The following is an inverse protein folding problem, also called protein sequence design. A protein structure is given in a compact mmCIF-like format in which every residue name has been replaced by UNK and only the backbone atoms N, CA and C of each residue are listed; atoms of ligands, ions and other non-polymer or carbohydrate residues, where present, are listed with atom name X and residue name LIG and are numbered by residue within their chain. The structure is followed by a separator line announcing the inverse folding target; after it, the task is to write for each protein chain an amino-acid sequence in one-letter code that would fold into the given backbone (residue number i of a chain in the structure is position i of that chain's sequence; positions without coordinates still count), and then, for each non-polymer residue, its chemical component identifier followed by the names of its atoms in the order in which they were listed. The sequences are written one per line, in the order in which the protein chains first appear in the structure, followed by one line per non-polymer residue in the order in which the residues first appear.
data_IF_143600108797
#
_entry.id   IF_143600108797
#
_cell.length_a   1.000
_cell.length_b   1.000
_cell.length_c   1.000
_cell.angle_alpha   90.00
_cell.angle_beta   90.00
_cell.angle_gamma   90.00
#
_symmetry.space_group_name_H-M   'P 1'
#
loop_
_entity.id
_entity.type
_entity.pdbx_description
1 polymer ?
#
# COMPACT_ATOMS: atom_id res chain seq x y z
N UNK A 1 -10.08 -0.33 1.24
CA UNK A 1 -8.55 -0.82 2.37
C UNK A 1 -8.97 -0.78 3.81
N UNK A 2 -9.51 0.63 4.57
CA UNK A 2 -9.47 0.31 5.49
C UNK A 2 -11.02 -0.65 6.41
N UNK A 3 -12.15 -0.25 5.66
CA UNK A 3 -13.39 -0.97 5.74
C UNK A 3 -12.97 -2.27 5.30
N UNK A 4 -12.61 -2.60 4.27
CA UNK A 4 -12.13 -4.06 4.35
C UNK A 4 -10.99 -4.95 5.42
N UNK A 5 -10.27 -4.21 6.08
CA UNK A 5 -9.32 -4.32 6.83
C UNK A 5 -9.96 -4.83 8.22
N UNK A 6 -11.07 -3.69 9.09
CA UNK A 6 -11.84 -3.62 9.78
C UNK A 6 -12.78 -4.69 9.52
N UNK A 7 -13.43 -4.77 8.99
CA UNK A 7 -14.78 -5.33 8.64
C UNK A 7 -15.07 -6.82 7.79
N UNK A 8 -14.13 -6.63 7.33
CA UNK A 8 -13.59 -8.49 6.66
C UNK A 8 -12.12 -9.16 7.50
N UNK A 9 -11.39 -8.50 8.22
CA UNK A 9 -10.29 -8.55 8.78
C UNK A 9 -9.55 -9.33 7.22
N UNK A 10 -9.52 -8.85 6.38
CA UNK A 10 -8.21 -8.50 4.98
C UNK A 10 -7.03 -8.37 5.56
N UNK A 11 -6.05 -9.05 4.89
CA UNK A 11 -4.36 -9.10 5.45
C UNK A 11 -4.43 -7.32 4.32
N UNK A 12 -3.24 -6.44 5.12
CA UNK A 12 -3.11 -5.18 4.77
C UNK A 12 -3.19 -5.19 3.65
N UNK A 13 -2.09 -5.90 3.21
CA UNK A 13 -1.37 -6.23 1.47
C UNK A 13 -2.52 -6.36 0.27
N UNK A 14 -3.74 -7.67 0.53
CA UNK A 14 -4.55 -7.82 0.46
C UNK A 14 -5.68 -6.72 -0.03
N UNK A 15 -5.67 -6.01 1.14
CA UNK A 15 -6.98 -4.83 0.64
C UNK A 15 -6.41 -3.60 0.20
N UNK A 16 -5.04 -3.27 0.19
CA UNK A 16 -4.78 -2.11 -0.94
C UNK A 16 -4.42 -3.15 -2.26
N UNK A 17 -4.42 -3.99 -2.73
CA UNK A 17 -4.13 -4.95 -4.20
C UNK A 17 -5.66 -4.78 -4.85
N UNK A 18 -6.74 -5.13 -3.33
CA UNK A 18 -8.41 -5.08 -3.92
C UNK A 18 -8.60 -3.62 -4.21
N UNK A 19 -8.10 -2.63 -3.45
CA UNK A 19 -8.79 -0.98 -3.88
C UNK A 19 -7.63 -0.58 -5.21
N UNK A 20 -6.29 -1.03 -5.59
CA UNK A 20 -5.90 -0.78 -7.00
C UNK A 20 -6.29 -1.49 -8.09
N UNK A 21 -7.11 -2.78 -7.93
CA UNK A 21 -7.77 -3.96 -8.86
C UNK A 21 -9.13 -3.00 -9.26
N UNK A 22 -9.47 -2.33 -7.91
CA UNK A 22 -11.05 -1.26 -8.40
C UNK A 22 -10.26 0.00 -9.07
N UNK A 23 -8.96 0.36 -8.56
CA UNK A 23 -9.05 1.59 -9.62
C UNK A 23 -8.07 1.11 -10.73
N UNK A 24 -8.36 0.06 -11.07
CA UNK A 24 -7.23 -0.16 -12.47
C UNK A 24 -8.63 -0.69 -12.94
N UNK A 25 -9.79 -1.13 -12.79
CA UNK A 25 -10.88 -1.68 -13.65
C UNK A 25 -11.52 -0.34 -14.19
N UNK A 26 -11.49 0.65 -13.75
CA UNK A 26 -12.03 2.62 -14.26
C UNK A 26 -10.91 2.88 -15.19
N UNK A 27 -9.89 2.01 -15.80
CA UNK A 27 -8.47 2.81 -16.05
C UNK A 27 -8.08 3.90 -14.99
N UNK A 28 -7.84 3.48 -14.41
CA UNK A 28 -6.88 4.25 -13.18
C UNK A 28 -5.65 3.93 -13.08
N UNK A 29 -4.64 4.75 -12.85
CA UNK A 29 -3.78 4.63 -12.51
C UNK A 29 -3.00 5.13 -10.63
N UNK A 30 -2.09 4.89 -10.35
CA UNK A 30 -1.70 5.28 -9.07
C UNK A 30 -0.72 4.14 -8.07
N UNK A 31 -1.13 4.88 -6.58
CA UNK A 31 -0.60 3.83 -5.68
C UNK A 31 -1.09 4.20 -4.62
N UNK A 32 -0.43 3.87 -2.90
CA UNK A 32 -1.37 4.05 -1.48
C UNK A 32 -0.20 3.72 -0.58
N UNK A 33 0.20 4.32 0.23
CA UNK A 33 0.84 3.73 1.53
C UNK A 33 -0.02 3.48 2.40
N UNK A 34 0.05 2.39 3.28
CA UNK A 34 -0.69 2.03 4.28
C UNK A 34 -0.14 1.79 4.93
N UNK A 35 -0.65 1.96 6.78
CA UNK A 35 0.07 1.94 7.33
C UNK A 35 -1.05 1.75 8.67
N UNK A 36 -0.88 -0.02 9.39
CA UNK A 36 -1.95 0.05 10.71
C UNK A 36 -1.75 0.08 12.12
N UNK A 37 -2.29 0.11 12.93
CA UNK A 37 -2.01 0.84 14.07
C UNK A 37 -0.99 -0.47 15.08
N UNK A 38 -0.54 -1.00 14.29
CA UNK A 38 0.50 -2.06 15.20
C UNK A 38 1.33 -1.89 14.35
N UNK A 39 1.63 -0.65 13.27
CA UNK A 39 2.96 -0.69 13.04
C UNK A 39 3.38 -1.34 11.33
N UNK A 40 2.45 -2.22 11.23
CA UNK A 40 2.55 -3.31 9.73
C UNK A 40 2.09 -1.75 8.76
N UNK A 41 2.99 -2.20 7.10
CA UNK A 41 2.66 -0.88 6.29
C UNK A 41 2.82 -1.87 5.17
N UNK A 42 2.19 -0.91 4.35
CA UNK A 42 2.27 -2.15 2.68
C UNK A 42 2.36 -0.43 1.47
N UNK A 43 3.41 -0.60 0.81
CA UNK A 43 3.28 0.21 -0.30
C UNK A 43 3.15 -0.34 -1.60
N UNK A 44 1.79 -0.40 -2.07
CA UNK A 44 1.49 -0.83 -3.27
C UNK A 44 0.98 0.21 -4.44
N UNK A 45 1.22 -0.10 -5.63
CA UNK A 45 1.27 0.92 -7.08
C UNK A 45 0.71 0.04 -7.98
N UNK A 46 0.19 0.55 -8.89
CA UNK A 46 -0.14 0.25 -10.64
C UNK A 46 0.59 0.94 -10.99
N UNK A 47 1.22 1.57 -11.30
CA UNK A 47 2.13 2.52 -12.18
C UNK A 47 3.71 1.95 -12.18
N UNK A 48 4.60 2.71 -13.27
CA UNK A 48 5.66 2.12 -14.06
C UNK A 48 6.28 2.49 -12.05
N UNK A 49 6.35 3.17 -11.57
CA UNK A 49 6.96 3.68 -10.52
C UNK A 49 6.18 4.21 -9.39
N UNK A 50 6.22 4.33 -8.31
CA UNK A 50 6.04 4.94 -6.95
C UNK A 50 7.19 5.69 -6.01
N UNK A 51 7.58 7.01 -6.05
CA UNK A 51 8.32 7.58 -5.57
C UNK A 51 7.71 7.60 -3.70
N UNK A 52 8.44 6.45 -3.13
CA UNK A 52 7.85 6.36 -1.69
C UNK A 52 9.35 5.96 -0.39
N UNK A 53 8.60 5.80 0.38
CA UNK A 53 9.73 5.74 1.51
C UNK A 53 9.33 5.30 3.18
N UNK A 54 9.68 5.09 3.91
CA UNK A 54 9.60 4.23 5.29
C UNK A 54 10.46 4.24 6.19
N UNK A 55 10.20 4.99 7.30
CA UNK A 55 11.17 4.98 8.71
C UNK A 55 10.27 3.97 9.73
N UNK A 56 10.52 3.13 10.25
CA UNK A 56 10.16 2.30 11.31
C UNK A 56 10.84 2.74 12.23
N UNK A 57 10.45 2.19 14.03
CA UNK A 57 10.79 2.37 15.02
C UNK A 57 12.21 2.17 15.83
N UNK A 58 12.82 0.85 14.55
CA UNK A 58 14.42 1.40 14.12
C UNK A 58 15.26 2.45 13.58
N UNK A 59 14.61 3.74 12.98
CA UNK A 59 15.43 4.50 12.41
C UNK A 59 15.84 4.71 10.79
N UNK A 60 15.50 3.11 10.44
CA UNK A 60 16.20 2.84 9.27
C UNK A 60 15.05 3.75 8.22
N UNK A 61 15.49 4.66 7.20
CA UNK A 61 14.77 4.77 6.17
C UNK A 61 15.13 3.58 5.42
N UNK A 62 13.73 3.43 4.39
CA UNK A 62 14.05 2.70 3.56
C UNK A 62 13.15 3.92 2.05
N UNK A 63 13.99 3.83 0.87
CA UNK A 63 13.77 5.03 -0.07
C UNK A 63 13.68 3.83 -1.66
N UNK A 64 12.28 4.37 -2.33
CA UNK A 64 12.40 3.38 -3.55
C UNK A 64 11.70 4.14 -4.75
N UNK A 65 11.52 3.84 -5.89
CA UNK A 65 10.73 4.23 -6.77
C UNK A 65 10.25 3.15 -7.85
N UNK A 66 11.11 2.23 -7.79
CA UNK A 66 10.42 1.24 -8.52
C UNK A 66 9.77 -0.23 -7.93
N UNK A 67 9.30 -1.43 -8.60
CA UNK A 67 9.50 -2.39 -8.37
C UNK A 67 10.43 -2.75 -8.02
N UNK A 68 10.25 -3.81 -6.83
CA UNK A 68 11.76 -4.70 -6.32
C UNK A 68 11.45 -5.88 -6.68
#
# INVERSE_FOLDING_TARGET
IAAQVKYKNTPLKEAAQNALDEVKNINGSGGVIVLDKNGNYTMSFNTEGMYRGTIGNDGKAIVSIYEQ
#
